data_IF_155065039649
#
_entry.id   IF_155065039649
#
_cell.length_a   1.000
_cell.length_b   1.000
_cell.length_c   1.000
_cell.angle_alpha   90.00
_cell.angle_beta   90.00
_cell.angle_gamma   90.00
#
_symmetry.space_group_name_H-M   'P 1'
#
loop_
_entity.id
_entity.type
_entity.pdbx_description
1 polymer ?
#
# COMPACT_ATOMS: atom_id res chain seq x y z
N UNK A 1 1.78 -23.68 14.79
CA UNK A 1 0.74 -22.55 14.39
C UNK A 1 0.58 -21.51 15.07
N UNK A 2 1.26 -20.09 14.45
CA UNK A 2 0.46 -19.30 15.53
C UNK A 2 -0.39 -18.91 14.48
N UNK A 3 -1.80 -18.85 15.98
CA UNK A 3 -3.20 -17.92 15.10
C UNK A 3 -3.19 -16.60 14.60
N UNK A 4 -2.97 -16.60 13.59
CA UNK A 4 -3.14 -15.29 12.76
C UNK A 4 -4.09 -14.44 12.57
N UNK A 5 -5.45 -14.73 13.44
CA UNK A 5 -6.52 -13.99 13.47
C UNK A 5 -6.35 -13.16 14.66
N UNK A 6 -5.63 -13.76 16.03
CA UNK A 6 -5.65 -13.15 16.94
C UNK A 6 -4.73 -12.12 16.90
N UNK A 7 -5.25 -10.92 18.01
CA UNK A 7 -3.85 -9.87 18.14
C UNK A 7 -2.49 -10.26 17.91
N UNK A 8 -1.10 -9.98 17.62
CA UNK A 8 -0.32 -10.23 17.34
C UNK A 8 0.26 -9.81 18.63
N UNK A 9 1.28 -10.28 18.91
CA UNK A 9 2.17 -9.52 20.52
C UNK A 9 3.45 -8.79 19.64
N UNK A 10 4.50 -8.43 20.32
CA UNK A 10 5.23 -7.61 19.13
C UNK A 10 6.75 -8.51 19.24
N UNK A 11 6.46 -9.97 20.16
CA UNK A 11 7.63 -11.06 19.74
C UNK A 11 7.08 -11.74 18.81
N UNK A 12 5.92 -11.86 18.81
CA UNK A 12 4.91 -13.09 17.34
C UNK A 12 5.44 -11.97 16.24
N UNK A 13 5.11 -10.93 15.95
CA UNK A 13 5.29 -10.30 14.93
C UNK A 13 6.70 -10.21 14.42
N UNK A 14 7.29 -9.77 15.39
CA UNK A 14 9.55 -9.65 14.69
C UNK A 14 9.40 -11.50 14.67
N UNK A 15 8.80 -11.98 15.29
CA UNK A 15 9.05 -13.79 13.96
C UNK A 15 9.00 -13.35 13.15
N UNK A 16 7.62 -13.49 13.04
CA UNK A 16 7.24 -13.69 11.60
C UNK A 16 7.92 -12.75 10.71
N UNK A 17 8.44 -11.69 11.00
CA UNK A 17 8.79 -10.43 10.33
C UNK A 17 10.49 -11.22 9.53
N UNK A 18 11.05 -12.31 10.89
CA UNK A 18 12.22 -12.25 10.57
C UNK A 18 12.49 -14.15 9.88
N UNK A 19 11.34 -14.47 9.59
CA UNK A 19 11.11 -15.68 8.63
C UNK A 19 12.23 -15.20 7.49
N UNK A 20 12.35 -16.59 7.12
CA UNK A 20 13.17 -16.32 5.31
C UNK A 20 11.91 -16.34 4.23
N UNK A 21 12.48 -15.99 3.31
CA UNK A 21 11.71 -15.78 2.17
C UNK A 21 10.55 -16.84 2.04
N UNK A 22 11.44 -17.97 1.58
CA UNK A 22 10.68 -19.07 1.60
C UNK A 22 9.53 -19.68 2.42
N UNK A 23 9.52 -19.29 4.25
CA UNK A 23 8.42 -19.40 4.70
C UNK A 23 7.59 -18.66 4.78
N UNK A 24 7.52 -17.60 4.33
CA UNK A 24 7.16 -16.41 3.94
C UNK A 24 5.82 -16.49 2.94
N UNK A 25 6.42 -17.35 1.92
CA UNK A 25 5.97 -17.29 0.71
C UNK A 25 4.83 -18.36 1.03
N UNK A 26 4.97 -19.73 2.17
CA UNK A 26 4.18 -20.56 2.47
C UNK A 26 3.21 -20.04 3.10
N UNK A 27 3.31 -19.05 3.88
CA UNK A 27 2.68 -18.37 5.03
C UNK A 27 1.65 -17.33 4.30
N UNK A 28 1.95 -17.23 3.21
CA UNK A 28 1.52 -15.98 2.20
C UNK A 28 0.04 -16.99 1.73
N UNK A 29 0.68 -18.23 0.95
CA UNK A 29 -0.57 -18.83 0.48
C UNK A 29 -1.26 -19.65 1.22
N UNK A 30 -1.54 -19.76 2.76
CA UNK A 30 -2.16 -20.07 3.97
C UNK A 30 -2.99 -18.80 3.71
N UNK A 31 -2.87 -17.59 3.71
CA UNK A 31 -3.52 -16.07 4.05
C UNK A 31 -4.42 -16.03 2.67
N UNK A 32 -3.83 -16.24 1.64
CA UNK A 32 -4.21 -16.17 0.21
C UNK A 32 -5.70 -17.27 -0.21
N UNK A 33 -4.98 -18.84 0.85
CA UNK A 33 -6.26 -19.63 0.53
C UNK A 33 -7.15 -19.21 1.61
N UNK A 34 -7.37 -18.66 2.92
CA UNK A 34 -7.86 -18.42 4.16
C UNK A 34 -9.23 -17.61 3.20
N UNK A 35 -8.33 -16.39 2.51
CA UNK A 35 -9.31 -15.37 2.46
C UNK A 35 -10.13 -15.68 0.85
N UNK A 36 -9.50 -16.52 -0.12
CA UNK A 36 -10.19 -16.74 -1.10
C UNK A 36 -11.12 -18.20 -1.14
N UNK A 37 -11.09 -18.58 -0.47
CA UNK A 37 -12.09 -19.94 0.32
C UNK A 37 -13.20 -19.08 1.25
N UNK A 38 -12.88 -18.18 1.95
CA UNK A 38 -14.10 -17.29 2.57
C UNK A 38 -15.24 -17.03 1.80
N UNK A 39 -14.27 -16.08 0.73
CA UNK A 39 -14.92 -15.35 -0.54
C UNK A 39 -15.47 -15.69 -1.23
N UNK A 40 -15.27 -17.12 -1.79
CA UNK A 40 -16.01 -18.15 -2.99
C UNK A 40 -15.16 -17.79 -4.24
N UNK A 41 -14.18 -17.76 -3.72
CA UNK A 41 -13.37 -16.98 -5.11
C UNK A 41 -13.54 -15.32 -5.74
N UNK A 42 -14.32 -14.54 -5.14
CA UNK A 42 -14.63 -13.31 -5.38
C UNK A 42 -13.86 -12.29 -4.86
N UNK A 43 -12.55 -12.69 -4.83
CA UNK A 43 -11.50 -12.17 -4.90
C UNK A 43 -10.75 -10.87 -6.33
N UNK A 44 -9.79 -10.17 -5.70
CA UNK A 44 -8.78 -9.42 -6.59
C UNK A 44 -7.93 -8.86 -5.91
N UNK A 45 -6.60 -8.62 -6.77
CA UNK A 45 -5.31 -8.20 -6.43
C UNK A 45 -5.84 -6.63 -6.99
N UNK A 46 -5.40 -6.33 -5.70
CA UNK A 46 -5.34 -4.41 -5.75
C UNK A 46 -4.00 -4.17 -6.48
N UNK A 47 -3.35 -4.23 -7.82
CA UNK A 47 -2.40 -3.73 -8.87
C UNK A 47 -1.94 -2.63 -9.04
N UNK A 48 -0.84 -2.06 -8.55
CA UNK A 48 -0.32 -0.83 -8.74
C UNK A 48 0.39 -0.69 -10.14
N UNK A 49 1.21 -1.92 -9.85
CA UNK A 49 2.52 -1.96 -11.14
C UNK A 49 3.82 -1.41 -10.40
N UNK A 50 3.82 -1.58 -9.16
CA UNK A 50 4.60 -1.26 -7.80
C UNK A 50 5.48 -2.49 -7.57
N UNK A 51 6.51 -2.65 -7.32
CA UNK A 51 7.32 -4.05 -6.91
C UNK A 51 6.10 -5.08 -5.99
N UNK A 52 6.00 -4.28 -4.92
CA UNK A 52 4.94 -5.22 -3.58
C UNK A 52 3.99 -5.63 -4.39
N UNK A 53 2.96 -5.23 -5.33
CA UNK A 53 1.79 -5.25 -5.63
C UNK A 53 2.02 -6.75 -6.92
N UNK A 54 3.35 -6.43 -7.47
CA UNK A 54 3.51 -7.30 -8.55
C UNK A 54 4.28 -8.88 -8.10
N UNK A 55 4.53 -8.60 -6.92
CA UNK A 55 5.20 -9.94 -6.33
C UNK A 55 3.63 -10.68 -5.94
N UNK A 56 2.51 -9.99 -5.01
CA UNK A 56 1.00 -10.61 -4.91
C UNK A 56 0.56 -10.82 -5.50
N UNK A 57 0.76 -10.21 -7.23
CA UNK A 57 0.08 -10.72 -8.11
C UNK A 57 0.55 -11.84 -8.80
N UNK A 58 2.17 -12.57 -8.92
CA UNK A 58 2.68 -13.72 -9.17
C UNK A 58 2.34 -14.93 -8.14
N UNK A 59 2.14 -14.45 -6.45
CA UNK A 59 2.20 -15.42 -5.56
C UNK A 59 0.61 -15.93 -5.98
N UNK A 60 -0.65 -14.93 -6.06
CA UNK A 60 -1.91 -15.49 -6.46
C UNK A 60 -1.57 -16.30 -7.19
N UNK A 61 -1.52 -15.55 -8.54
CA UNK A 61 -1.26 -16.67 -9.85
C UNK A 61 -0.81 -18.26 -9.42
N UNK A 62 0.44 -18.52 -8.53
CA UNK A 62 1.27 -19.63 -8.51
C UNK A 62 0.05 -20.39 -7.73
N UNK A 63 -0.35 -19.62 -6.65
CA UNK A 63 -1.43 -20.29 -5.47
C UNK A 63 -2.12 -20.48 -6.57
N UNK A 64 -2.76 -20.20 -6.93
CA UNK A 64 -3.94 -20.40 -7.85
C UNK A 64 -3.55 -21.57 -9.06
N UNK A 65 -2.83 -21.57 -9.71
CA UNK A 65 -2.33 -22.61 -10.56
C UNK A 65 -2.04 -23.67 -10.12
N UNK A 66 -1.45 -23.77 -8.75
CA UNK A 66 -0.64 -24.82 -8.22
C UNK A 66 -1.53 -25.94 -7.55
N UNK A 67 -2.12 -24.68 -6.26
CA UNK A 67 -2.62 -25.25 -5.04
C UNK A 67 -4.58 -25.54 -5.54
N UNK A 68 -4.77 -24.57 -6.72
CA UNK A 68 -6.42 -24.38 -7.14
C UNK A 68 -6.68 -25.81 -8.31
N UNK A 69 -8.18 -25.99 -8.19
CA UNK A 69 -8.19 -26.89 -9.50
C UNK A 69 -9.26 -26.13 -10.51
N UNK A 70 -8.50 -25.82 -11.49
CA UNK A 70 -9.14 -24.92 -12.68
C UNK A 70 -10.97 -25.07 -13.09
N UNK A 71 -11.55 -24.47 -13.61
CA UNK A 71 -10.97 -22.67 -13.96
C UNK A 71 -10.79 -21.69 -13.40
N UNK A 72 -9.69 -21.14 -12.82
CA UNK A 72 -9.98 -19.52 -11.81
C UNK A 72 -9.73 -19.00 -13.06
N UNK A 73 -9.96 -17.63 -12.24
CA UNK A 73 -9.32 -16.50 -12.64
C UNK A 73 -8.68 -15.33 -11.56
N UNK A 74 -8.03 -14.96 -12.40
CA UNK A 74 -7.10 -13.53 -11.25
C UNK A 74 -7.36 -12.18 -11.70
N UNK A 75 -8.28 -11.61 -11.18
CA UNK A 75 -8.46 -10.32 -11.55
C UNK A 75 -7.53 -9.40 -10.96
N UNK A 76 -6.65 -8.59 -11.90
CA UNK A 76 -5.32 -7.69 -11.64
C UNK A 76 -6.02 -6.21 -11.34
N UNK A 77 -6.78 -5.43 -10.76
CA UNK A 77 -7.41 -4.15 -10.81
C UNK A 77 -6.56 -2.94 -10.59
N UNK A 78 -6.16 -2.17 -11.14
CA UNK A 78 -5.39 -1.29 -11.57
C UNK A 78 -6.30 0.26 -11.91
N UNK A 79 -5.90 1.23 -10.77
CA UNK A 79 -6.80 2.23 -10.91
C UNK A 79 -5.82 3.54 -11.40
N UNK A 80 -5.96 3.58 -12.82
CA UNK A 80 -5.59 4.37 -13.69
C UNK A 80 -5.73 5.71 -13.32
N UNK A 81 -5.06 6.80 -12.69
CA UNK A 81 -5.16 7.97 -12.12
C UNK A 81 -5.31 8.99 -13.22
N UNK A 82 -3.92 8.88 -13.91
CA UNK A 82 -3.35 9.57 -15.17
C UNK A 82 -2.47 10.14 -14.88
N UNK A 83 -1.91 9.87 -13.68
CA UNK A 83 -0.44 10.68 -12.87
C UNK A 83 0.34 9.50 -12.47
N UNK A 84 0.24 8.51 -13.03
CA UNK A 84 1.30 7.40 -12.52
C UNK A 84 2.49 7.49 -13.78
N UNK A 85 3.60 7.42 -13.27
CA UNK A 85 4.95 6.81 -14.73
C UNK A 85 4.03 6.23 -16.12
N UNK A 86 4.82 6.70 -16.82
CA UNK A 86 4.19 6.27 -18.39
C UNK A 86 5.38 4.65 -18.20
N UNK A 87 5.70 4.68 -17.80
CA UNK A 87 6.62 3.33 -17.57
C UNK A 87 6.03 2.29 -16.88
N UNK A 88 4.91 2.81 -15.66
CA UNK A 88 4.01 2.39 -15.11
C UNK A 88 2.98 1.85 -15.69
N UNK A 89 2.15 2.76 -16.64
CA UNK A 89 1.36 2.38 -17.25
C UNK A 89 1.79 1.34 -18.57
N UNK A 90 2.91 0.92 -19.12
CA UNK A 90 3.02 0.34 -19.73
C UNK A 90 3.24 -1.36 -19.11
N UNK A 91 3.88 -0.80 -18.03
CA UNK A 91 4.59 -2.24 -17.17
C UNK A 91 3.29 -3.45 -17.32
N UNK A 92 2.09 -2.05 -16.40
CA UNK A 92 0.26 -3.25 -16.04
C UNK A 92 0.10 -3.97 -17.00
N UNK A 93 0.05 -3.33 -18.14
CA UNK A 93 -0.30 -4.16 -19.68
C UNK A 93 0.81 -5.54 -19.77
N UNK A 94 1.69 -5.25 -20.16
CA UNK A 94 2.73 -6.24 -19.90
C UNK A 94 2.99 -7.35 -19.13
N UNK A 95 2.80 -7.04 -17.82
CA UNK A 95 2.87 -7.95 -16.65
C UNK A 95 1.53 -8.77 -16.72
N UNK A 96 0.56 -8.10 -17.25
CA UNK A 96 -0.93 -9.43 -16.94
C UNK A 96 -0.27 -10.27 -18.28
N UNK A 97 -0.09 -9.86 -19.20
CA UNK A 97 -0.05 -10.78 -20.18
C UNK A 97 1.15 -11.89 -20.24
N UNK A 98 2.11 -11.53 -19.27
CA UNK A 98 3.46 -11.93 -18.99
C UNK A 98 3.43 -13.12 -18.13
N UNK A 99 2.35 -12.74 -17.29
CA UNK A 99 1.64 -13.47 -16.02
C UNK A 99 0.52 -14.48 -16.75
N UNK A 100 -0.02 -14.34 -17.78
CA UNK A 100 -1.05 -15.40 -18.28
C UNK A 100 -0.27 -16.21 -18.86
N UNK A 101 1.06 -15.90 -19.66
CA UNK A 101 1.77 -16.77 -20.09
C UNK A 101 2.39 -17.92 -19.52
N UNK A 102 3.11 -17.24 -18.09
CA UNK A 102 3.36 -18.07 -16.80
C UNK A 102 2.57 -19.21 -16.41
N UNK A 103 1.51 -18.62 -16.46
CA UNK A 103 0.59 -19.55 -15.62
C UNK A 103 -1.10 -19.84 -16.73
N UNK A 104 -0.55 -20.58 -17.53
CA UNK A 104 -1.82 -20.81 -18.68
C UNK A 104 -2.74 -21.41 -17.90
N UNK A 105 -2.57 -21.93 -16.95
CA UNK A 105 -3.77 -23.03 -16.10
C UNK A 105 -4.70 -21.73 -15.64
N UNK A 106 -4.52 -20.59 -15.23
CA UNK A 106 -5.72 -19.63 -14.45
C UNK A 106 -5.73 -18.51 -15.91
N UNK A 107 -7.10 -17.66 -15.68
CA UNK A 107 -7.59 -16.72 -16.85
C UNK A 107 -7.21 -15.57 -15.83
N UNK A 108 -5.93 -14.56 -16.35
CA UNK A 108 -5.43 -13.60 -15.63
C UNK A 108 -6.46 -12.33 -16.52
N UNK A 109 -7.13 -11.28 -15.63
CA UNK A 109 -7.85 -10.38 -16.13
C UNK A 109 -7.40 -9.17 -15.65
N UNK A 110 -6.89 -8.04 -16.38
CA UNK A 110 -6.90 -6.87 -16.06
C UNK A 110 -7.94 -5.72 -16.08
N UNK A 111 -8.27 -5.37 -14.83
CA UNK A 111 -9.40 -4.31 -14.65
C UNK A 111 -8.94 -2.96 -14.92
N UNK A 112 -9.47 -2.08 -15.62
CA UNK A 112 -8.50 -0.91 -15.27
C UNK A 112 -9.85 -0.03 -14.85
N UNK A 113 -9.66 0.62 -14.22
CA UNK A 113 -10.67 1.71 -13.01
C UNK A 113 -10.21 3.25 -13.25
N UNK A 114 -10.52 4.15 -13.33
CA UNK A 114 -10.53 5.55 -13.75
C UNK A 114 -11.39 6.34 -12.27
N UNK A 115 -10.60 7.58 -12.03
CA UNK A 115 -11.40 8.28 -10.85
C UNK A 115 -13.01 9.07 -11.68
N UNK A 116 -13.60 9.14 -11.29
CA UNK A 116 -14.58 10.21 -11.67
C UNK A 116 -14.56 11.40 -12.03
N UNK A 117 -13.25 11.86 -11.64
CA UNK A 117 -12.64 13.59 -11.45
C UNK A 117 -10.99 13.24 -11.71
N UNK A 118 -10.55 14.12 -12.30
CA UNK A 118 -9.14 14.44 -12.93
C UNK A 118 -8.96 15.24 -11.49
N UNK A 119 -7.24 15.23 -11.40
CA UNK A 119 -6.49 15.88 -10.36
C UNK A 119 -7.03 17.19 -10.45
N UNK A 120 -7.49 17.99 -11.53
CA UNK A 120 -7.45 19.74 -11.47
C UNK A 120 -8.88 19.52 -11.07
N UNK A 121 -10.11 18.76 -11.22
CA UNK A 121 -11.13 18.95 -10.36
C UNK A 121 -11.35 18.65 -8.84
N UNK A 122 -10.17 17.48 -8.58
CA UNK A 122 -9.83 17.12 -6.97
C UNK A 122 -9.29 18.47 -6.30
N UNK A 123 -8.63 19.33 -7.05
CA UNK A 123 -7.94 20.23 -6.44
C UNK A 123 -8.72 21.71 -6.12
N UNK A 124 -9.75 21.40 -7.51
CA UNK A 124 -10.54 23.19 -7.35
C UNK A 124 -11.80 22.67 -6.09
N UNK A 125 -12.27 21.02 -6.09
CA UNK A 125 -13.48 20.53 -5.54
C UNK A 125 -12.57 20.61 -3.64
N UNK A 126 -11.79 19.68 -3.63
CA UNK A 126 -11.48 19.80 -2.09
C UNK A 126 -10.03 20.41 -1.64
N UNK A 127 -9.30 21.18 -2.46
CA UNK A 127 -7.87 22.04 -2.07
C UNK A 127 -6.72 21.08 -2.53
N UNK A 128 -5.46 21.90 -2.12
CA UNK A 128 -4.48 21.20 -2.53
C UNK A 128 -3.75 20.18 -1.65
N UNK A 129 -3.21 19.15 -2.27
CA UNK A 129 -2.17 17.93 -1.56
C UNK A 129 -1.19 18.42 -1.37
N UNK A 130 -0.91 18.92 -0.08
CA UNK A 130 0.32 19.57 -0.03
C UNK A 130 0.75 19.32 1.77
N UNK A 131 2.07 19.06 1.83
CA UNK A 131 3.11 19.05 3.01
C UNK A 131 3.08 17.46 3.35
N UNK A 132 2.28 17.04 4.24
CA UNK A 132 1.71 15.76 4.67
C UNK A 132 0.22 15.50 4.95
N UNK A 133 0.23 14.14 4.63
CA UNK A 133 -1.50 13.98 4.29
C UNK A 133 -2.26 14.43 5.82
N UNK A 134 -1.60 14.03 7.16
CA UNK A 134 -2.03 14.37 8.25
C UNK A 134 -2.02 15.93 8.85
N UNK A 135 -0.94 16.78 8.23
CA UNK A 135 -0.87 17.99 8.57
C UNK A 135 -2.27 18.80 7.38
N UNK A 136 -1.77 18.30 6.36
CA UNK A 136 -3.13 18.30 5.36
C UNK A 136 -4.25 18.49 6.04
N UNK A 137 -4.85 16.88 6.52
CA UNK A 137 -5.74 17.07 7.42
C UNK A 137 -6.55 17.98 8.06
N UNK A 138 -5.48 18.29 8.80
CA UNK A 138 -5.38 19.26 10.26
C UNK A 138 -6.00 20.29 9.72
N UNK A 139 -5.07 20.60 8.85
CA UNK A 139 -5.45 22.19 8.27
C UNK A 139 -6.98 22.69 7.23
N UNK A 140 -7.02 21.60 6.67
CA UNK A 140 -8.55 21.38 6.04
C UNK A 140 -9.85 21.51 7.36
N UNK A 141 -9.05 20.83 8.11
CA UNK A 141 -10.34 20.66 9.47
C UNK A 141 -10.31 22.19 10.21
N UNK A 142 -9.26 22.60 10.35
CA UNK A 142 -9.29 23.67 10.72
C UNK A 142 -9.89 25.40 9.97
N UNK A 143 -9.85 25.34 8.19
CA UNK A 143 -10.38 25.60 7.18
C UNK A 143 -11.28 25.85 7.49
N UNK A 144 -12.23 24.73 7.73
CA UNK A 144 -13.80 24.49 7.49
C UNK A 144 -14.26 24.19 9.00
N UNK A 145 -14.15 24.68 10.42
CA UNK A 145 -14.52 24.60 11.24
C UNK A 145 -15.69 25.97 11.65
N UNK A 146 -15.46 26.66 10.78
CA UNK A 146 -16.18 28.27 11.07
C UNK A 146 -16.89 27.89 12.39
N UNK A 147 -16.22 28.16 13.35
CA UNK A 147 -16.46 28.38 15.04
C UNK A 147 -17.40 26.98 15.62
N UNK A 148 -17.05 26.23 14.76
CA UNK A 148 -17.69 24.69 14.59
C UNK A 148 -16.75 23.56 15.53
N UNK A 149 -16.52 22.51 17.04
CA UNK A 149 -15.64 21.63 16.80
C UNK A 149 -14.30 22.02 17.56
N UNK A 150 -14.70 23.37 18.65
CA UNK A 150 -13.69 23.96 19.36
C UNK A 150 -12.67 22.90 19.86
N UNK A 151 -13.32 21.99 20.36
CA UNK A 151 -12.11 20.70 21.03
C UNK A 151 -11.15 20.04 20.09
N UNK A 152 -11.55 20.09 18.90
CA UNK A 152 -11.04 19.90 17.88
C UNK A 152 -9.68 20.93 17.29
N UNK A 153 -10.53 22.19 16.53
CA UNK A 153 -9.65 23.21 16.72
C UNK A 153 -8.52 22.91 17.55
N UNK A 154 -9.08 23.26 19.39
CA UNK A 154 -8.28 23.71 19.84
C UNK A 154 -7.14 22.14 20.28
N UNK A 155 -7.11 21.20 19.83
CA UNK A 155 -6.23 20.10 19.89
C UNK A 155 -5.01 20.27 18.56
N UNK A 156 -5.91 20.67 17.49
CA UNK A 156 -4.85 20.52 16.73
C UNK A 156 -3.76 22.31 16.80
N UNK A 157 -4.51 23.18 16.94
CA UNK A 157 -3.52 24.14 17.46
C UNK A 157 -2.34 24.14 18.26
N UNK A 158 -3.01 23.56 19.62
CA UNK A 158 -2.41 23.23 21.15
C UNK A 158 -1.93 21.97 21.34
N UNK A 159 -2.57 21.25 20.98
CA UNK A 159 -1.84 19.66 21.01
C UNK A 159 -2.62 19.32 22.31
N UNK A 160 -3.57 20.12 23.06
CA UNK A 160 -4.22 19.73 24.07
C UNK A 160 -6.06 18.78 23.86
N UNK A 161 -6.12 17.87 24.20
CA UNK A 161 -7.50 17.08 24.39
C UNK A 161 -8.72 17.63 25.11
N UNK A 162 -9.62 17.01 25.06
CA UNK A 162 -10.71 17.81 25.96
C UNK A 162 -10.48 17.53 27.37
N UNK A 163 -9.77 16.42 27.32
CA UNK A 163 -8.96 15.80 28.96
C UNK A 163 -7.94 16.68 29.69
N UNK A 164 -7.27 17.76 28.80
CA UNK A 164 -6.24 18.83 28.89
C UNK A 164 -5.15 17.57 28.92
N UNK A 165 -5.13 16.25 28.44
CA UNK A 165 -3.64 15.63 27.90
C UNK A 165 -3.07 16.31 26.80
N UNK A 166 -2.04 16.20 26.97
CA UNK A 166 -1.06 16.82 25.31
C UNK A 166 -0.80 15.54 24.65
N UNK A 167 -1.00 15.77 23.80
CA UNK A 167 -0.91 15.31 22.45
C UNK A 167 -0.54 15.41 21.48
N UNK A 168 1.42 15.50 20.99
CA UNK A 168 1.52 16.05 20.53
C UNK A 168 1.69 15.36 18.77
N UNK A 169 1.03 14.35 18.85
CA UNK A 169 1.03 13.90 17.50
C UNK A 169 -0.34 14.62 16.86
N UNK A 170 -1.07 14.92 17.81
CA UNK A 170 -2.05 15.75 17.02
C UNK A 170 -2.25 17.21 16.97
N UNK A 171 -0.82 18.01 17.22
CA UNK A 171 -0.61 18.98 17.11
C UNK A 171 -0.57 19.30 15.92
N UNK A 172 -0.68 20.77 14.90
CA UNK A 172 -0.24 21.25 13.34
C UNK A 172 1.03 21.41 14.03
N UNK A 173 1.93 20.93 13.01
CA UNK A 173 3.33 21.71 13.22
C UNK A 173 3.03 23.44 13.29
N UNK A 174 3.67 24.42 14.20
CA UNK A 174 3.66 25.39 14.22
C UNK A 174 4.28 25.74 12.90
N UNK A 175 5.09 25.78 12.36
CA UNK A 175 5.96 26.34 11.19
C UNK A 175 4.77 25.93 9.65
N UNK A 176 3.44 25.58 10.37
CA UNK A 176 2.15 25.63 8.98
C UNK A 176 0.89 26.34 9.35
N UNK A 177 1.31 26.44 10.54
CA UNK A 177 0.11 27.75 11.36
C UNK A 177 -1.04 28.17 10.45
N UNK A 178 -0.13 29.12 9.57
CA UNK A 178 -0.70 30.28 8.65
C UNK A 178 -1.28 29.79 7.29
N UNK A 179 -1.12 28.22 7.38
CA UNK A 179 -1.75 28.05 6.07
C UNK A 179 -3.03 27.51 6.34
N UNK A 180 -3.62 27.80 8.47
CA UNK A 180 -5.08 27.77 8.41
C UNK A 180 -6.17 28.56 7.67
N UNK A 181 -5.05 29.69 7.07
CA UNK A 181 -5.86 31.11 7.23
C UNK A 181 -5.40 31.52 5.11
N UNK A 182 -4.89 30.46 4.85
CA UNK A 182 -4.80 30.55 3.44
C UNK A 182 -5.82 31.25 2.35
N UNK A 183 -5.90 31.63 1.37
CA UNK A 183 -6.63 31.93 -0.13
C UNK A 183 -7.42 30.65 -0.54
N UNK A 184 -6.31 29.43 -0.24
CA UNK A 184 -7.26 28.29 -1.14
C UNK A 184 -6.88 27.56 -0.11
N UNK A 185 -7.68 26.50 -0.31
CA UNK A 185 -8.07 25.05 0.38
C UNK A 185 -6.85 24.07 0.43
N UNK A 186 -6.47 23.45 1.44
CA UNK A 186 -5.70 22.78 1.27
C UNK A 186 -6.50 21.37 2.26
N UNK A 187 -6.21 19.90 1.62
CA UNK A 187 -6.65 18.46 1.71
C UNK A 187 -5.68 17.74 1.12
N UNK A 188 -6.16 16.70 2.19
CA UNK A 188 -5.51 15.35 1.98
C UNK A 188 -6.14 13.87 0.92
N UNK A 189 -7.32 14.88 0.43
CA UNK A 189 -8.16 14.00 -0.20
C UNK A 189 -8.22 13.43 -1.55
N UNK A 190 -7.20 13.74 -1.70
CA UNK A 190 -6.75 13.13 -3.61
C UNK A 190 -7.18 12.04 -3.46
N UNK A 191 -6.29 11.53 -2.64
CA UNK A 191 -6.10 9.56 -2.49
C UNK A 191 -7.61 8.85 -2.67
N UNK A 192 -8.29 9.68 -1.57
CA UNK A 192 -9.32 8.95 -1.45
C UNK A 192 -10.48 9.04 -2.60
N UNK A 193 -10.34 10.33 -3.60
CA UNK A 193 -11.07 10.78 -4.53
C UNK A 193 -10.44 9.42 -6.07
N UNK A 194 -9.36 9.91 -5.85
CA UNK A 194 -8.69 9.49 -6.98
C UNK A 194 -8.18 7.87 -7.10
N UNK A 195 -8.14 7.07 -6.21
CA UNK A 195 -7.73 5.85 -5.65
C UNK A 195 -8.71 5.08 -5.07
N UNK A 196 -9.16 5.79 -3.93
CA UNK A 196 -9.75 4.38 -3.36
C UNK A 196 -11.65 4.20 -3.36
N UNK A 197 -11.83 5.66 -4.04
CA UNK A 197 -13.50 5.63 -4.55
C UNK A 197 -13.72 4.66 -5.54
N UNK A 198 -12.91 4.70 -6.73
CA UNK A 198 -12.68 3.60 -7.71
C UNK A 198 -12.90 2.23 -7.31
N UNK A 199 -12.07 1.70 -6.55
CA UNK A 199 -11.79 0.34 -6.15
C UNK A 199 -12.93 0.15 -5.18
N UNK A 200 -13.39 1.03 -4.66
CA UNK A 200 -14.98 1.03 -3.60
C UNK A 200 -16.22 0.70 -4.62
N UNK A 201 -16.09 1.33 -5.75
CA UNK A 201 -17.26 1.64 -6.77
C UNK A 201 -17.10 -0.25 -6.85
N UNK A 202 -15.74 -0.44 -7.45
CA UNK A 202 -15.97 -1.99 -8.30
C UNK A 202 -15.81 -3.16 -6.89
N UNK A 203 -15.55 -2.86 -6.03
CA UNK A 203 -16.18 -3.61 -4.72
C UNK A 203 -17.42 -3.89 -5.42
N UNK A 204 -17.83 -2.84 -4.82
CA UNK A 204 -19.51 -2.74 -4.68
C UNK A 204 -20.52 -3.55 -6.01
N UNK A 205 -19.69 -3.31 -7.09
CA UNK A 205 -20.89 -3.95 -8.38
C UNK A 205 -20.32 -5.13 -8.71
N UNK A 206 -18.72 -5.76 -8.09
CA UNK A 206 -18.75 -6.82 -8.92
C UNK A 206 -18.68 -7.65 -7.64
N UNK A 207 -19.08 -7.27 -6.27
CA UNK A 207 -19.20 -8.41 -5.06
C UNK A 207 -17.35 -8.82 -4.75
N UNK A 208 -16.57 -8.61 -5.72
CA UNK A 208 -14.98 -8.55 -5.35
C UNK A 208 -14.69 -7.91 -4.00
N UNK A 209 -13.44 -8.66 -3.23
CA UNK A 209 -12.76 -8.25 -2.22
C UNK A 209 -11.21 -7.81 -2.46
N UNK A 210 -10.59 -7.29 -1.69
CA UNK A 210 -9.10 -7.15 -1.94
C UNK A 210 -8.25 -7.87 -1.72
N UNK A 211 -7.05 -8.54 -2.03
CA UNK A 211 -5.77 -8.78 -1.61
C UNK A 211 -5.10 -7.35 -1.73
N UNK A 212 -3.90 -7.14 -0.81
CA UNK A 212 -3.25 -5.87 -0.65
C UNK A 212 -2.18 -6.62 -0.79
N UNK A 213 -0.80 -5.84 -1.27
CA UNK A 213 0.98 -5.43 -1.32
C UNK A 213 1.26 -4.93 0.16
N UNK A 214 0.40 -4.65 0.96
CA UNK A 214 0.34 -2.91 2.24
C UNK A 214 1.34 -4.41 3.13
N UNK A 215 2.90 -3.67 3.42
CA UNK A 215 3.17 -4.32 4.64
C UNK A 215 3.78 -3.95 5.89
N UNK A 216 3.67 -4.75 6.85
CA UNK A 216 3.78 -3.57 8.45
C UNK A 216 5.15 -2.81 8.40
N UNK A 217 6.12 -3.45 7.74
CA UNK A 217 7.46 -2.76 7.41
C UNK A 217 7.71 -1.08 7.23
N UNK A 218 6.09 -0.91 6.42
CA UNK A 218 6.31 0.32 5.76
C UNK A 218 6.25 1.31 6.56
N UNK A 219 5.13 1.21 7.96
CA UNK A 219 4.99 2.35 8.66
C UNK A 219 4.34 1.93 10.03
N UNK A 220 4.79 2.31 11.06
CA UNK A 220 4.10 2.40 12.33
C UNK A 220 2.42 2.17 12.55
N UNK A 221 1.82 2.83 11.63
CA UNK A 221 0.01 2.26 11.38
C UNK A 221 -0.05 1.18 10.59
N UNK A 222 0.53 1.06 9.80
CA UNK A 222 0.50 -0.51 9.39
C UNK A 222 0.50 -1.16 10.14
N UNK A 223 2.08 -1.72 10.88
CA UNK A 223 1.98 -2.44 12.21
C UNK A 223 1.09 -2.92 12.98
N UNK A 224 0.75 -1.22 13.81
CA UNK A 224 -0.41 -1.45 14.94
C UNK A 224 -1.54 -2.09 14.25
N UNK A 225 -2.02 -1.93 13.01
CA UNK A 225 -2.98 -2.18 12.20
C UNK A 225 -3.00 -3.67 11.84
N UNK A 226 -1.88 -4.17 11.39
CA UNK A 226 -1.62 -5.91 11.21
C UNK A 226 -1.71 -6.64 12.61
N UNK A 227 -0.79 -6.16 14.01
CA UNK A 227 -0.96 -6.00 15.14
C UNK A 227 -2.41 -6.39 15.79
N UNK A 228 -3.41 -5.55 15.57
CA UNK A 228 -4.47 -5.71 15.63
C UNK A 228 -5.81 -6.58 14.98
N UNK A 229 -5.45 -6.59 13.33
CA UNK A 229 -6.46 -7.45 12.84
C UNK A 229 -5.74 -8.52 11.59
N UNK A 230 -4.75 -9.08 12.32
CA UNK A 230 -4.13 -10.08 11.34
C UNK A 230 -3.84 -9.36 10.11
N UNK A 231 -3.66 -10.71 8.92
CA UNK A 231 -3.53 -10.55 7.67
C UNK A 231 -5.07 -10.47 7.33
N UNK A 232 -5.99 -11.08 7.25
CA UNK A 232 -7.32 -11.25 6.87
C UNK A 232 -8.02 -10.32 7.87
N UNK A 233 -8.48 -9.30 7.68
CA UNK A 233 -9.65 -8.47 8.47
C UNK A 233 -11.13 -9.07 7.40
N UNK A 234 -11.47 -9.33 7.96
CA UNK A 234 -12.92 -10.39 7.50
C UNK A 234 -14.05 -8.84 8.31
N UNK A 235 -13.79 -8.74 9.57
CA UNK A 235 -14.70 -7.69 10.44
C UNK A 235 -14.18 -6.47 9.72
N UNK A 236 -15.36 -5.66 9.29
CA UNK A 236 -15.45 -4.42 9.63
C UNK A 236 -16.13 -3.41 8.26
N UNK A 237 -16.19 -2.32 8.00
CA UNK A 237 -16.68 -1.64 7.02
C UNK A 237 -16.60 -2.05 5.22
N UNK A 238 -15.07 -2.78 5.48
CA UNK A 238 -14.66 -3.22 4.34
C UNK A 238 -13.41 -3.91 4.85
N UNK A 239 -14.15 -4.91 4.35
CA UNK A 239 -13.05 -6.62 4.47
C UNK A 239 -11.55 -6.57 3.36
N UNK A 240 -10.89 -6.97 4.14
CA UNK A 240 -9.41 -6.38 3.18
C UNK A 240 -8.72 -7.87 3.64
N UNK A 241 -7.94 -8.38 2.54
CA UNK A 241 -6.70 -8.55 2.97
C UNK A 241 -5.27 -8.56 3.06
N UNK A 242 -4.45 -8.62 3.42
CA UNK A 242 -3.13 -8.30 3.45
C UNK A 242 -2.15 -9.13 3.60
N UNK A 243 -2.18 -10.20 2.69
CA UNK A 243 -1.28 -11.67 2.78
C UNK A 243 0.43 -11.14 2.90
N UNK A 244 0.52 -10.01 2.59
CA UNK A 244 2.13 -9.93 2.54
C UNK A 244 2.37 -9.22 3.97
N UNK A 245 1.45 -9.23 5.24
CA UNK A 245 1.92 -8.07 5.61
C UNK A 245 3.15 -7.79 6.85
N UNK A 246 3.38 -9.57 7.04
CA UNK A 246 4.99 -9.72 7.83
C UNK A 246 5.97 -10.13 6.57
N UNK A 247 6.06 -9.60 5.50
CA UNK A 247 7.28 -9.09 4.16
C UNK A 247 8.05 -7.63 4.60
N UNK A 248 8.82 -8.34 4.62
CA UNK A 248 9.45 -6.76 4.66
C UNK A 248 10.05 -6.21 2.90
N UNK A 249 10.47 -5.11 2.73
CA UNK A 249 11.49 -4.56 1.24
C UNK A 249 12.48 -5.70 0.65
N UNK A 250 13.12 -6.04 1.71
CA UNK A 250 14.05 -7.03 1.32
C UNK A 250 13.73 -8.11 1.06
N UNK A 251 13.02 -8.45 1.35
CA UNK A 251 12.06 -9.87 0.91
C UNK A 251 11.85 -9.71 -0.64
N UNK A 252 10.90 -8.52 -0.69
CA UNK A 252 10.35 -8.18 -2.10
C UNK A 252 11.18 -8.11 -3.22
N UNK A 253 12.48 -7.41 -2.91
CA UNK A 253 13.80 -7.39 -3.78
C UNK A 253 14.45 -8.55 -4.00
N UNK A 254 14.45 -9.31 -2.77
CA UNK A 254 15.06 -10.77 -3.03
C UNK A 254 14.27 -11.93 -3.68
N UNK A 255 13.07 -11.83 -3.53
CA UNK A 255 11.85 -12.45 -4.40
C UNK A 255 11.84 -12.15 -5.64
N UNK A 256 11.51 -10.81 -6.28
CA UNK A 256 11.80 -10.23 -7.68
C UNK A 256 12.76 -10.92 -8.43
N UNK A 257 14.18 -11.17 -7.89
CA UNK A 257 15.34 -11.57 -8.49
C UNK A 257 15.57 -12.66 -8.36
N UNK A 258 15.75 -13.96 -7.41
CA UNK A 258 15.52 -14.93 -7.22
C UNK A 258 14.81 -16.00 -8.70
N UNK A 259 13.58 -15.02 -8.34
CA UNK A 259 11.85 -15.80 -9.19
C UNK A 259 12.38 -15.20 -10.23
N UNK A 260 12.92 -14.41 -10.83
CA UNK A 260 13.00 -13.88 -12.43
C UNK A 260 12.07 -13.11 -13.08
N UNK A 261 11.32 -12.16 -11.56
CA UNK A 261 10.00 -11.78 -11.99
C UNK A 261 10.53 -10.36 -12.53
N UNK A 262 9.48 -10.12 -13.54
CA UNK A 262 9.91 -8.97 -14.56
C UNK A 262 9.22 -7.54 -13.42
N UNK A 263 9.71 -6.48 -13.70
CA UNK A 263 9.26 -5.39 -13.04
C UNK A 263 9.66 -4.18 -13.64
N UNK A 264 8.90 -2.65 -13.35
CA UNK A 264 8.61 -1.64 -13.94
C UNK A 264 10.25 -1.47 -13.97
N UNK A 265 10.34 -0.90 -15.01
CA UNK A 265 11.97 -0.27 -15.36
C UNK A 265 12.22 1.19 -14.74
N UNK A 266 10.98 1.87 -14.01
CA UNK A 266 11.05 3.08 -13.33
C UNK A 266 11.95 2.69 -12.10
N UNK A 267 11.96 1.44 -11.65
CA UNK A 267 12.61 1.35 -10.50
C UNK A 267 14.31 0.94 -10.56
N UNK A 268 14.71 0.97 -12.06
CA UNK A 268 16.26 0.45 -12.75
C UNK A 268 16.17 -0.95 -12.36
N UNK A 269 17.60 -0.83 -11.75
CA UNK A 269 18.22 -2.66 -11.44
C UNK A 269 18.22 -2.44 -9.95
N UNK A 270 18.20 -3.87 -9.21
CA UNK A 270 17.73 -4.41 -8.18
C UNK A 270 19.65 -5.02 -7.86
N UNK A 271 20.13 -4.35 -7.20
CA UNK A 271 21.53 -4.72 -7.01
C UNK A 271 22.22 -4.39 -4.88
N UNK A 272 22.76 -4.91 -5.06
CA UNK A 272 23.51 -4.85 -3.99
C UNK A 272 23.83 -4.09 -3.10
N UNK A 273 23.85 -3.59 -2.35
CA UNK A 273 24.53 -2.39 -2.11
C UNK A 273 25.96 -1.99 -1.76
N UNK A 274 27.11 -1.33 -2.33
CA UNK A 274 28.18 -1.38 -1.80
C UNK A 274 28.75 -0.52 -0.04
N UNK A 275 28.26 -1.46 0.62
CA UNK A 275 29.07 -1.26 1.59
C UNK A 275 30.39 -0.70 1.91
N UNK A 276 31.06 -0.14 1.75
CA UNK A 276 32.27 0.41 2.91
C UNK A 276 32.20 0.23 4.53
N UNK A 277 31.64 -0.54 4.66
CA UNK A 277 31.52 -1.15 6.22
C UNK A 277 32.69 -2.30 6.53
N UNK A 278 33.34 -1.98 7.74
CA UNK A 278 35.02 -2.22 8.13
C UNK A 278 34.66 -3.26 8.92
N UNK A 279 33.09 -4.35 8.81
CA UNK A 279 33.59 -5.18 9.08
C UNK A 279 33.76 -6.61 8.27
N UNK A 280 34.42 -7.85 8.32
CA UNK A 280 34.57 -8.72 7.77
C UNK A 280 33.47 -9.65 7.81
N UNK A 281 32.92 -9.43 5.90
CA UNK A 281 31.11 -10.00 5.84
C UNK A 281 31.68 -11.28 5.31
N UNK A 282 31.83 -12.29 6.17
CA UNK A 282 31.76 -13.80 5.51
C UNK A 282 29.81 -14.22 5.58
N UNK A 283 29.27 -13.67 6.24
CA UNK A 283 27.85 -14.15 6.40
C UNK A 283 26.61 -12.86 6.80
N UNK A 284 26.66 -11.67 6.09
CA UNK A 284 25.52 -10.73 6.14
C UNK A 284 25.56 -11.16 4.50
N UNK A 285 24.29 -11.40 3.82
CA UNK A 285 23.76 -10.69 2.44
C UNK A 285 23.83 -9.31 2.64
N UNK A 286 24.77 -8.79 1.45
CA UNK A 286 24.50 -6.88 1.44
C UNK A 286 22.79 -7.08 0.76
N UNK A 287 22.55 -5.50 1.79
CA UNK A 287 20.75 -5.13 1.63
C UNK A 287 21.18 -4.93 0.42
N UNK A 288 19.51 -5.33 -0.64
CA UNK A 288 19.37 -5.02 -1.56
C UNK A 288 18.76 -3.83 -2.22
N UNK A 289 18.55 -3.12 -3.40
CA UNK A 289 18.05 -1.63 -3.18
C UNK A 289 17.67 -1.62 -4.97
N UNK A 290 17.03 -0.82 -5.17
CA UNK A 290 16.66 -0.42 -6.62
C UNK A 290 17.62 0.67 -7.05
N UNK A 291 18.39 0.80 -8.06
CA UNK A 291 19.17 2.37 -8.47
C UNK A 291 18.28 3.13 -8.89
N UNK A 292 17.15 3.00 -9.41
CA UNK A 292 15.98 4.09 -10.19
C UNK A 292 15.39 4.69 -9.06
N UNK A 293 13.79 5.08 -8.88
CA UNK A 293 12.77 4.90 -7.73
C UNK A 293 12.86 4.16 -7.00
N UNK A 294 12.73 4.19 -5.57
CA UNK A 294 12.32 3.69 -4.28
C UNK A 294 11.23 3.09 -4.68
N UNK A 295 10.21 3.77 -4.51
CA UNK A 295 8.53 4.23 -4.95
C UNK A 295 8.11 4.59 -5.91
N UNK A 296 6.96 4.00 -6.17
CA UNK A 296 5.74 4.41 -7.08
C UNK A 296 4.63 5.10 -6.63
N UNK A 297 4.23 6.11 -7.10
CA UNK A 297 2.80 6.81 -7.08
C UNK A 297 2.08 7.82 -8.17
N UNK A 298 1.57 8.29 -7.50
CA UNK A 298 1.69 9.68 -8.52
C UNK A 298 2.86 10.40 -8.69
N UNK A 299 2.96 10.84 -9.93
CA UNK A 299 4.59 11.47 -10.46
C UNK A 299 4.48 12.74 -9.57
N UNK A 300 3.63 13.18 -9.47
CA UNK A 300 3.68 15.01 -9.04
C UNK A 300 2.75 14.77 -6.88
N UNK A 301 3.12 13.98 -6.50
CA UNK A 301 2.74 14.03 -5.30
C UNK A 301 3.50 14.45 -3.89
N UNK A 302 3.06 15.52 -3.46
CA UNK A 302 3.25 16.44 -2.63
C UNK A 302 3.73 15.83 -1.14
N UNK A 303 3.09 14.96 -1.13
CA UNK A 303 2.75 14.02 0.14
C UNK A 303 3.58 12.80 0.39
N UNK A 304 4.74 12.47 -1.10
CA UNK A 304 5.71 11.52 -0.55
C UNK A 304 6.93 12.10 -1.17
N UNK A 305 7.14 13.76 -1.59
CA UNK A 305 8.10 14.42 -1.56
C UNK A 305 9.47 14.36 -0.54
N UNK A 306 8.90 14.27 0.54
CA UNK A 306 9.44 14.12 1.79
C UNK A 306 10.41 12.81 1.80
N UNK A 307 9.89 11.78 0.78
CA UNK A 307 10.34 10.08 0.71
C UNK A 307 11.83 10.21 -0.41
N UNK A 308 11.75 11.09 -1.06
CA UNK A 308 12.43 11.45 -2.69
C UNK A 308 13.90 11.89 -1.74
N UNK A 309 15.14 10.90 -1.63
CA UNK A 309 16.66 12.09 -1.26
C UNK A 309 16.77 11.92 -2.42
N UNK A 310 17.16 13.68 -2.97
CA UNK A 310 17.99 13.90 -4.13
C UNK A 310 19.01 13.16 -3.92
#
# INVERSE_FOLDING_TARGET
>A
MLPINQPLTNEAAKKLMALDVQDKEILTYEKLDEWYTAWGGQCYVSFSGGKDSTVLAYLAARYLSSFRTPPWELNLVFVNTGLEYPEIQKFVNEYADWLQRKFPRIKVQLVRLRPKLNIRQVIAKHGYPVIGKKQARFIRDLQNAHGQNDATVNLYLTGYNRKGVYCSTMKLADKWHYLKDAPFRISEQCCDVMKKAPAKRYEATSGCVPFTAMMASESQQREKEWKRTGCNAFDGKRPMSKPMSFWTEQDVLAFLKDENIPYCSVYGNIVASDGENDYPSTLIEKPLHCTGCQRTGCMFCAFGAHLEKG
#
